data_IF_597403406103
#
_entry.id   IF_597403406103
#
_cell.length_a   1.000
_cell.length_b   1.000
_cell.length_c   1.000
_cell.angle_alpha   90.00
_cell.angle_beta   90.00
_cell.angle_gamma   90.00
#
_symmetry.space_group_name_H-M   'P 1'
#
loop_
_entity.id
_entity.type
_entity.pdbx_description
1 polymer ?
#
# COMPACT_ATOMS: atom_id res chain seq x y z
N UNK A 1 36.54 -11.53 -21.97
CA UNK A 1 35.34 -11.20 -21.71
C UNK A 1 34.22 -12.41 -22.15
N UNK A 2 34.52 -13.19 -23.32
CA UNK A 2 33.85 -14.35 -23.58
C UNK A 2 33.77 -15.71 -22.52
N UNK A 3 34.32 -15.91 -21.38
CA UNK A 3 34.59 -16.79 -20.38
C UNK A 3 33.58 -16.47 -19.40
N UNK A 4 32.88 -14.65 -19.12
CA UNK A 4 32.55 -14.57 -18.09
C UNK A 4 30.85 -14.93 -18.41
N UNK A 5 30.55 -14.79 -19.82
CA UNK A 5 28.95 -14.99 -20.00
C UNK A 5 28.87 -16.50 -20.31
N UNK A 6 29.70 -17.48 -20.73
CA UNK A 6 29.78 -19.03 -20.53
C UNK A 6 28.81 -19.35 -19.25
N UNK A 7 29.61 -18.59 -18.30
CA UNK A 7 29.32 -18.60 -16.84
C UNK A 7 28.20 -18.53 -16.42
N UNK A 8 27.31 -17.81 -17.05
CA UNK A 8 26.27 -16.70 -16.62
C UNK A 8 25.24 -17.45 -17.05
N UNK A 9 25.50 -18.15 -18.08
CA UNK A 9 24.58 -19.64 -19.01
C UNK A 9 24.43 -20.34 -18.49
N UNK A 10 25.41 -21.34 -17.83
CA UNK A 10 25.46 -22.56 -17.42
C UNK A 10 24.76 -22.61 -16.05
N UNK A 11 25.34 -21.25 -15.25
CA UNK A 11 24.18 -20.98 -13.65
C UNK A 11 22.99 -20.14 -14.07
N UNK A 12 22.40 -20.10 -15.20
CA UNK A 12 21.14 -19.68 -15.01
C UNK A 12 20.82 -18.37 -15.02
N UNK A 13 21.74 -17.32 -14.95
CA UNK A 13 21.68 -16.25 -14.56
C UNK A 13 21.24 -15.32 -15.05
N UNK A 14 21.51 -15.31 -16.61
CA UNK A 14 20.91 -14.59 -17.56
C UNK A 14 19.27 -15.19 -17.43
N UNK A 15 19.28 -16.47 -17.71
CA UNK A 15 17.44 -16.12 -17.43
C UNK A 15 16.68 -15.69 -16.27
N UNK A 16 17.61 -15.78 -14.85
CA UNK A 16 17.27 -15.40 -13.80
C UNK A 16 17.06 -14.06 -13.80
N UNK A 17 18.08 -13.36 -14.46
CA UNK A 17 17.99 -11.88 -14.11
C UNK A 17 16.90 -10.65 -15.55
N UNK A 18 16.33 -11.84 -16.76
CA UNK A 18 15.59 -11.58 -17.60
C UNK A 18 14.12 -11.80 -17.16
N UNK A 19 13.92 -12.53 -16.56
CA UNK A 19 12.45 -13.10 -15.60
C UNK A 19 12.05 -11.92 -13.98
N UNK A 20 13.24 -11.32 -13.33
CA UNK A 20 13.29 -10.36 -12.27
C UNK A 20 12.60 -9.43 -13.16
N UNK A 21 13.73 -8.93 -13.97
CA UNK A 21 13.20 -7.09 -15.05
C UNK A 21 11.94 -7.28 -15.20
N UNK A 22 11.13 -8.77 -15.69
CA UNK A 22 9.63 -8.83 -16.33
C UNK A 22 8.75 -8.64 -15.30
N UNK A 23 8.84 -9.00 -14.07
CA UNK A 23 8.59 -9.17 -12.84
C UNK A 23 8.45 -7.61 -12.53
N UNK A 24 9.59 -6.89 -12.27
CA UNK A 24 9.52 -5.34 -12.00
C UNK A 24 9.14 -4.36 -12.68
N UNK A 25 9.19 -4.87 -14.26
CA UNK A 25 8.30 -3.85 -15.04
C UNK A 25 6.52 -4.28 -14.93
N UNK A 26 6.08 -5.45 -14.56
CA UNK A 26 4.68 -5.74 -14.57
C UNK A 26 4.45 -4.80 -12.69
N UNK A 27 5.20 -4.95 -12.01
CA UNK A 27 4.67 -4.83 -10.37
C UNK A 27 5.08 -2.88 -11.07
N UNK A 28 5.57 -2.72 -11.46
CA UNK A 28 5.94 -0.85 -12.12
C UNK A 28 4.60 -0.05 -12.32
N UNK A 29 3.76 -0.88 -13.37
CA UNK A 29 3.24 -0.87 -14.17
C UNK A 29 1.78 -0.88 -13.08
N UNK A 30 1.62 -2.33 -12.24
CA UNK A 30 0.63 -2.36 -11.66
C UNK A 30 0.46 -1.34 -10.49
N UNK A 31 1.36 -0.08 -10.25
CA UNK A 31 1.63 0.12 -9.12
C UNK A 31 1.30 2.21 -9.33
N UNK A 32 1.82 2.31 -10.70
CA UNK A 32 1.55 3.30 -11.04
C UNK A 32 -0.22 3.27 -11.89
N UNK A 33 -0.28 3.02 -12.75
CA UNK A 33 -1.21 2.82 -13.43
C UNK A 33 -3.01 2.97 -12.73
N UNK A 34 -3.11 2.21 -12.37
CA UNK A 34 -4.01 1.88 -11.58
C UNK A 34 -4.50 3.11 -10.28
N UNK A 35 -3.97 4.34 -10.34
CA UNK A 35 -3.82 5.81 -9.53
C UNK A 35 -3.29 7.13 -10.48
N UNK A 36 -3.16 6.45 -11.68
CA UNK A 36 -3.16 7.36 -12.42
C UNK A 36 -4.15 8.41 -12.59
N UNK A 37 -4.47 9.71 -13.22
CA UNK A 37 -5.28 10.81 -12.40
C UNK A 37 -6.16 10.28 -13.36
N UNK A 38 -6.62 9.53 -14.91
CA UNK A 38 -7.16 9.40 -16.01
C UNK A 38 -8.04 8.09 -15.46
N UNK A 39 -7.71 7.16 -14.31
CA UNK A 39 -8.23 5.64 -13.89
C UNK A 39 -9.44 6.32 -13.12
N UNK A 40 -10.69 5.47 -13.54
CA UNK A 40 -11.52 5.22 -12.14
C UNK A 40 -11.39 5.23 -10.56
N UNK A 41 -9.89 4.94 -10.39
CA UNK A 41 -10.04 4.45 -8.89
C UNK A 41 -9.34 5.72 -8.25
N UNK A 42 -9.05 6.72 -8.99
CA UNK A 42 -8.12 8.18 -8.48
C UNK A 42 -9.16 8.74 -8.36
N UNK A 43 -10.43 9.33 -9.44
CA UNK A 43 -11.41 9.85 -9.10
C UNK A 43 -12.00 9.43 -7.75
N UNK A 44 -12.39 8.98 -7.01
CA UNK A 44 -12.79 8.22 -5.90
C UNK A 44 -11.64 8.68 -4.77
N UNK A 45 -10.38 8.69 -4.67
CA UNK A 45 -9.34 8.93 -3.59
C UNK A 45 -9.42 10.43 -2.81
N UNK A 46 -10.00 11.43 -3.70
CA UNK A 46 -9.86 12.79 -2.60
C UNK A 46 -11.47 12.84 -1.99
N UNK A 47 -12.61 12.33 -2.10
CA UNK A 47 -13.50 11.72 -1.28
C UNK A 47 -13.16 10.47 -0.16
N UNK A 48 -12.46 9.92 -0.52
CA UNK A 48 -11.56 8.87 0.19
C UNK A 48 -11.08 9.70 2.06
N UNK A 49 -10.25 9.92 0.84
CA UNK A 49 -9.09 10.60 2.33
C UNK A 49 -9.96 11.93 2.74
N UNK A 50 -11.00 12.69 2.19
CA UNK A 50 -11.51 13.98 2.96
C UNK A 50 -12.30 13.38 3.84
N UNK A 51 -13.34 11.68 3.60
CA UNK A 51 -13.93 11.46 4.63
C UNK A 51 -13.06 10.57 6.56
N UNK A 52 -11.98 10.31 5.70
CA UNK A 52 -10.56 9.62 6.89
C UNK A 52 -10.42 10.93 7.83
N UNK A 53 -10.11 11.81 6.95
CA UNK A 53 -9.37 12.74 7.70
C UNK A 53 -10.29 14.37 8.44
N UNK A 54 -11.75 13.65 8.31
CA UNK A 54 -12.53 14.59 9.06
C UNK A 54 -13.58 13.86 9.69
N UNK A 55 -13.36 12.88 10.61
CA UNK A 55 -13.99 12.13 11.54
C UNK A 55 -15.10 12.81 12.25
N UNK A 56 -15.16 14.15 12.71
CA UNK A 56 -15.94 14.77 13.57
C UNK A 56 -17.27 15.35 11.94
N UNK A 57 -16.90 15.65 11.09
CA UNK A 57 -17.32 15.87 10.04
C UNK A 57 -18.49 14.79 9.51
N UNK A 58 -18.21 13.48 9.60
CA UNK A 58 -18.84 12.21 8.99
C UNK A 58 -18.94 11.65 10.13
N UNK A 59 -20.06 11.57 10.35
CA UNK A 59 -20.77 10.61 11.71
C UNK A 59 -21.61 9.06 11.44
N UNK A 60 -21.57 9.10 10.39
CA UNK A 60 -21.85 7.55 9.52
C UNK A 60 -21.25 6.75 9.90
N UNK A 61 -21.09 5.75 10.51
CA UNK A 61 -19.99 4.36 10.82
C UNK A 61 -20.11 3.81 9.56
N UNK A 62 -20.99 3.40 8.96
CA UNK A 62 -21.10 2.77 7.30
C UNK A 62 -20.22 3.58 6.70
N UNK A 63 -20.02 4.95 6.23
CA UNK A 63 -19.50 5.66 5.52
C UNK A 63 -18.18 5.56 5.77
N UNK A 64 -17.79 5.83 7.16
CA UNK A 64 -16.70 5.75 8.04
C UNK A 64 -15.63 4.67 8.16
N UNK A 65 -16.59 3.54 7.97
CA UNK A 65 -15.83 2.36 7.92
C UNK A 65 -15.56 1.83 6.55
N UNK A 66 -16.50 2.46 5.62
CA UNK A 66 -16.27 1.81 4.25
C UNK A 66 -15.10 2.89 3.57
N UNK A 67 -15.10 4.01 3.43
CA UNK A 67 -13.51 4.58 3.36
C UNK A 67 -12.86 4.60 3.98
N UNK A 68 -12.41 4.23 5.42
CA UNK A 68 -11.33 3.15 6.16
C UNK A 68 -10.98 2.11 5.03
N UNK A 69 -11.71 1.45 4.64
CA UNK A 69 -11.24 0.11 4.01
C UNK A 69 -10.58 0.50 2.88
N UNK A 70 -11.61 0.80 2.20
CA UNK A 70 -11.01 1.85 0.83
C UNK A 70 -9.11 2.35 1.27
N UNK A 71 -9.71 3.26 1.37
CA UNK A 71 -7.93 3.86 2.04
C UNK A 71 -7.13 2.96 2.02
N UNK A 72 -7.62 2.03 3.27
CA UNK A 72 -7.04 0.61 3.36
C UNK A 72 -6.29 -0.48 1.99
N UNK A 73 -7.10 -0.30 1.48
CA UNK A 73 -6.87 -1.19 -0.11
C UNK A 73 -6.34 -0.25 -1.19
N UNK A 74 -6.10 0.65 -1.74
CA UNK A 74 -5.84 2.12 -2.22
C UNK A 74 -4.02 1.97 -1.65
N UNK A 75 -3.83 2.10 -0.13
CA UNK A 75 -2.85 1.99 -0.21
C UNK A 75 -1.77 0.94 -0.03
N UNK A 76 -2.48 -0.53 -0.44
CA UNK A 76 -1.83 -1.95 -0.96
C UNK A 76 -1.64 -1.65 -2.32
N UNK A 77 -1.96 -0.52 -3.20
CA UNK A 77 -1.51 -0.55 -4.53
C UNK A 77 -0.31 -0.04 -4.90
N UNK A 78 -0.28 0.96 -4.30
CA UNK A 78 0.57 2.46 -4.50
C UNK A 78 1.86 2.16 -3.22
N UNK A 79 3.35 2.40 -3.27
CA UNK A 79 3.93 2.52 -2.68
C UNK A 79 3.87 4.27 -1.86
N UNK A 80 3.96 4.90 -2.92
CA UNK A 80 3.65 6.55 -3.09
C UNK A 80 2.47 6.77 -2.12
N UNK A 81 1.85 6.04 -2.72
CA UNK A 81 0.07 6.41 -1.81
C UNK A 81 -0.01 5.89 -0.61
N UNK A 82 0.54 4.47 -0.28
CA UNK A 82 0.76 4.43 1.33
C UNK A 82 1.85 5.00 2.27
N UNK A 83 2.90 5.72 1.56
CA UNK A 83 3.39 6.45 2.10
C UNK A 83 2.80 8.13 2.44
N UNK A 84 2.83 8.87 1.80
CA UNK A 84 1.52 9.93 2.23
C UNK A 84 0.37 9.70 2.96
N UNK A 85 -0.01 8.52 3.29
CA UNK A 85 -0.94 8.32 3.97
C UNK A 85 -1.09 7.57 5.96
N UNK A 86 0.25 6.64 5.54
CA UNK A 86 0.45 5.75 6.82
C UNK A 86 0.53 6.71 7.99
N UNK A 87 0.92 7.63 8.00
CA UNK A 87 0.38 8.41 9.62
C UNK A 87 -1.36 8.56 10.34
N UNK A 88 -1.95 8.90 8.93
CA UNK A 88 -3.58 8.73 9.05
C UNK A 88 -4.10 7.48 9.38
N UNK A 89 -3.29 6.86 8.79
CA UNK A 89 -3.62 5.02 9.27
C UNK A 89 -3.18 4.87 10.57
N UNK A 90 -2.12 5.13 10.73
CA UNK A 90 -1.91 4.87 12.63
C UNK A 90 -2.52 5.79 13.56
N UNK A 91 -3.02 6.99 13.19
CA UNK A 91 -4.05 7.78 13.90
C UNK A 91 -5.48 6.69 13.52
N UNK A 92 -5.50 6.79 12.44
CA UNK A 92 -7.16 5.49 12.69
C UNK A 92 -7.53 4.85 13.35
N UNK A 93 -5.88 4.00 13.24
CA UNK A 93 -5.64 3.00 14.52
C UNK A 93 -5.64 3.21 15.59
N UNK A 94 -5.26 4.04 16.23
CA UNK A 94 -5.10 4.52 17.26
C UNK A 94 -6.35 5.36 17.96
N UNK A 95 -6.89 6.09 17.43
CA UNK A 95 -7.87 7.38 17.40
C UNK A 95 -9.24 7.10 17.38
N UNK A 96 -9.34 6.23 16.30
CA UNK A 96 -11.19 5.74 16.13
C UNK A 96 -11.81 4.71 17.24
N UNK A 97 -13.19 5.58 17.56
CA UNK A 97 -13.96 5.04 18.57
C UNK A 97 -14.55 3.79 17.72
N UNK A 98 -14.92 3.74 16.79
CA UNK A 98 -15.48 2.17 16.41
C UNK A 98 -14.20 1.36 15.82
N UNK A 99 -14.77 -0.09 16.26
CA UNK A 99 -14.08 -1.28 16.37
C UNK A 99 -13.58 -1.85 15.03
N UNK A 100 -14.51 -1.48 13.99
CA UNK A 100 -14.48 -2.02 12.80
C UNK A 100 -13.37 -0.68 11.81
N UNK A 101 -13.57 0.21 12.35
CA UNK A 101 -11.81 1.02 11.52
C UNK A 101 -11.01 0.53 11.84
N UNK A 102 -10.63 0.15 13.45
CA UNK A 102 -9.53 -0.40 14.12
C UNK A 102 -8.99 -1.77 13.63
N UNK A 103 -9.94 -2.64 13.44
CA UNK A 103 -9.69 -3.92 12.83
C UNK A 103 -9.36 -3.73 11.56
N UNK A 104 -10.32 -3.13 10.29
CA UNK A 104 -9.05 -3.06 9.05
C UNK A 104 -7.93 -2.38 8.97
N UNK A 105 -8.39 -1.37 9.78
CA UNK A 105 -6.72 -1.01 9.25
C UNK A 105 -6.08 -2.04 10.40
N UNK A 106 -5.68 -2.11 11.39
CA UNK A 106 -5.02 -2.99 11.75
C UNK A 106 -4.43 -4.50 10.98
N UNK A 107 -5.39 -5.08 10.27
CA UNK A 107 -5.05 -6.28 9.26
C UNK A 107 -4.45 -5.31 7.91
N UNK A 108 -4.53 -4.61 7.69
CA UNK A 108 -4.25 -3.29 6.61
C UNK A 108 -2.75 -3.53 6.55
N UNK A 109 -2.79 -2.78 8.06
CA UNK A 109 -0.74 -2.41 8.48
C UNK A 109 -0.47 -3.65 8.61
N UNK A 110 -1.12 -5.09 8.95
CA UNK A 110 -0.13 -6.42 8.56
C UNK A 110 0.66 -6.72 7.59
N UNK A 111 -1.05 -6.39 6.08
CA UNK A 111 -0.40 -7.11 4.85
C UNK A 111 0.54 -6.17 4.49
N UNK A 112 0.34 -4.69 4.82
CA UNK A 112 1.30 -3.49 4.30
C UNK A 112 3.12 -4.05 4.80
N UNK A 113 3.05 -4.48 6.48
CA UNK A 113 4.39 -4.91 6.46
C UNK A 113 5.28 -5.44 5.76
N UNK A 114 4.23 -6.73 5.04
CA UNK A 114 4.51 -8.08 3.61
C UNK A 114 5.02 -6.76 2.38
N UNK A 115 4.04 -6.55 2.12
CA UNK A 115 4.10 -5.44 0.89
C UNK A 115 5.38 -4.33 0.89
N UNK A 116 5.45 -3.67 1.94
CA UNK A 116 6.32 -2.43 1.98
C UNK A 116 7.00 -2.23 3.47
N UNK A 117 7.99 -3.68 3.15
CA UNK A 117 8.65 -3.58 5.20
C UNK A 117 9.14 -2.36 5.25
N UNK A 118 10.07 -1.85 4.37
CA UNK A 118 11.23 -0.54 4.71
C UNK A 118 10.36 0.40 5.58
N UNK A 119 8.94 0.58 4.60
CA UNK A 119 8.11 2.08 4.60
C UNK A 119 7.53 1.73 5.95
N UNK A 120 6.87 0.02 6.42
CA UNK A 120 6.40 0.24 7.86
C UNK A 120 7.18 -0.22 9.09
N UNK A 121 8.56 -0.52 8.73
CA UNK A 121 9.44 -0.54 9.82
C UNK A 121 9.98 0.13 10.80
N UNK A 122 9.93 1.47 10.00
CA UNK A 122 10.03 2.71 11.68
C UNK A 122 8.89 2.70 12.26
N UNK A 123 7.25 2.25 12.03
CA UNK A 123 6.07 2.51 12.77
C UNK A 123 5.77 1.06 13.39
N UNK A 124 6.65 0.00 13.59
CA UNK A 124 6.63 -1.26 13.97
C UNK A 124 5.91 -0.92 15.49
N UNK A 125 6.65 -0.09 16.53
CA UNK A 125 6.66 0.29 17.80
C UNK A 125 5.15 0.63 17.46
N UNK A 126 4.41 1.45 16.68
CA UNK A 126 3.01 1.63 16.77
C UNK A 126 2.24 0.55 16.50
N UNK A 127 2.58 -0.35 16.07
CA UNK A 127 1.73 -1.64 16.12
C UNK A 127 1.29 -2.54 17.19
N UNK A 128 2.33 -2.42 18.04
CA UNK A 128 2.49 -3.46 19.05
C UNK A 128 2.11 -2.84 20.16
N UNK A 129 1.59 -0.88 20.29
CA UNK A 129 1.64 -0.45 21.45
C UNK A 129 0.32 -0.50 22.32
#
# INVERSE_FOLDING_TARGET
>A
MQRASGIEEELGLTEASADDTEAELVRSICEAELLDDRQLLSAFVPLIVKICTNPGRYNDPDLCTASCLALCKIAMVSHDFCEKHLRLLFTMLEKSALPSIRANTMVALGDLSFRFPNLIEPWTPHLYA
#
